data_IF_978478406709
#
_entry.id   IF_978478406709
#
_cell.length_a   1.000
_cell.length_b   1.000
_cell.length_c   1.000
_cell.angle_alpha   90.00
_cell.angle_beta   90.00
_cell.angle_gamma   90.00
#
_symmetry.space_group_name_H-M   'P 1'
#
loop_
_entity.id
_entity.type
_entity.pdbx_description
1 polymer ?
#
# COMPACT_ATOMS: atom_id res chain seq x y z
N UNK A 1 -5.57 -12.61 -7.21
CA UNK A 1 -5.09 -11.49 -6.96
C UNK A 1 -5.11 -10.96 -6.32
N UNK A 2 -4.28 -10.23 -4.65
CA UNK A 2 -4.38 -9.32 -3.84
C UNK A 2 -5.10 -8.03 -4.25
N UNK A 3 -5.86 -7.26 -3.71
CA UNK A 3 -6.35 -6.38 -4.14
C UNK A 3 -4.88 -5.00 -3.53
N UNK A 4 -4.87 -4.15 -4.33
CA UNK A 4 -3.89 -2.73 -3.72
C UNK A 4 -4.77 -2.22 -2.68
N UNK A 5 -5.66 -2.66 -2.06
CA UNK A 5 -5.99 -2.09 -0.62
C UNK A 5 -5.96 -3.24 0.06
N UNK A 6 -5.18 -4.66 0.04
CA UNK A 6 -5.46 -5.89 0.78
C UNK A 6 -3.26 -5.25 0.82
N UNK A 7 -2.98 -4.98 0.10
CA UNK A 7 -1.61 -4.95 0.21
C UNK A 7 -1.36 -3.33 0.92
N UNK A 8 -2.15 -2.78 0.64
CA UNK A 8 -1.46 -1.57 1.68
C UNK A 8 -1.66 -1.62 3.01
N UNK A 9 -3.13 -2.42 3.13
CA UNK A 9 -3.21 -3.20 5.00
C UNK A 9 -2.52 -3.84 5.53
N UNK A 10 -1.46 -4.78 4.41
CA UNK A 10 -0.46 -5.50 4.97
C UNK A 10 1.00 -4.76 5.17
N UNK A 11 1.17 -3.85 4.08
CA UNK A 11 2.17 -2.79 4.31
C UNK A 11 1.59 -1.63 5.68
N UNK A 12 0.74 -1.47 5.84
CA UNK A 12 0.64 -0.81 7.01
C UNK A 12 0.50 -1.56 8.77
N UNK A 13 0.61 -2.78 8.11
CA UNK A 13 0.62 -3.69 9.63
C UNK A 13 2.07 -3.96 9.66
N UNK A 14 2.59 -3.88 8.67
CA UNK A 14 4.05 -4.24 8.97
C UNK A 14 4.93 -2.95 9.82
N UNK A 15 4.49 -1.78 9.01
CA UNK A 15 5.21 -0.82 9.50
C UNK A 15 4.54 -0.23 11.14
N UNK A 16 3.57 -0.63 11.61
CA UNK A 16 2.97 -0.41 12.78
C UNK A 16 4.00 -0.90 13.80
N UNK A 17 3.79 -2.44 13.51
CA UNK A 17 4.72 -3.93 14.52
C UNK A 17 5.77 -3.19 14.46
N UNK A 18 6.65 -3.03 13.60
CA UNK A 18 7.94 -2.32 13.53
C UNK A 18 8.49 -1.18 14.13
N UNK A 19 7.36 -0.02 14.01
CA UNK A 19 7.44 1.01 14.84
C UNK A 19 6.48 0.94 16.38
N UNK A 20 6.19 -0.29 16.24
CA UNK A 20 5.51 -0.29 18.15
C UNK A 20 6.89 -1.36 18.26
N UNK A 21 8.10 -1.28 17.67
CA UNK A 21 9.60 -2.53 18.13
C UNK A 21 9.72 -3.66 18.01
N UNK A 22 8.61 -4.19 17.12
CA UNK A 22 9.63 -5.90 16.61
C UNK A 22 10.67 -5.11 15.67
N UNK A 23 11.47 -6.24 15.63
CA UNK A 23 12.97 -6.17 14.67
C UNK A 23 12.54 -6.49 13.50
N UNK A 24 11.26 -7.34 13.30
CA UNK A 24 10.92 -7.66 12.05
C UNK A 24 9.32 -8.31 12.17
N UNK A 25 8.60 -8.16 10.51
CA UNK A 25 7.47 -8.56 10.27
C UNK A 25 7.46 -9.24 9.21
N UNK A 26 6.57 -10.36 9.00
CA UNK A 26 6.34 -10.64 7.70
C UNK A 26 5.23 -10.82 6.77
N UNK A 27 5.19 -10.01 5.56
CA UNK A 27 4.51 -9.60 4.56
C UNK A 27 4.20 -10.89 3.74
N UNK A 28 3.46 -11.90 3.89
CA UNK A 28 3.28 -13.06 2.96
C UNK A 28 4.56 -13.75 3.05
N UNK A 29 5.52 -13.86 1.85
CA UNK A 29 6.31 -14.39 1.67
C UNK A 29 7.55 -13.71 1.87
N UNK A 30 7.35 -12.39 2.04
CA UNK A 30 8.89 -11.73 2.47
C UNK A 30 8.95 -11.35 3.75
N UNK A 31 10.09 -11.61 4.46
CA UNK A 31 10.51 -10.73 5.72
C UNK A 31 10.71 -9.21 5.49
N UNK A 32 10.39 -8.68 6.40
CA UNK A 32 10.57 -6.85 6.19
C UNK A 32 11.09 -6.50 7.78
N UNK A 33 11.87 -5.94 7.66
CA UNK A 33 13.18 -5.49 9.00
C UNK A 33 12.71 -3.52 9.53
N UNK A 34 12.95 -3.71 10.54
CA UNK A 34 13.29 -1.41 10.90
C UNK A 34 14.30 -1.49 9.58
N UNK A 35 15.01 -2.15 9.11
CA UNK A 35 16.19 -1.50 8.09
C UNK A 35 15.24 -0.91 6.54
N UNK A 36 14.24 -1.54 6.56
CA UNK A 36 13.41 -1.84 5.29
C UNK A 36 12.65 -1.04 5.51
N UNK A 37 12.03 0.02 6.92
CA UNK A 37 10.87 1.19 7.21
C UNK A 37 10.97 2.27 6.00
N UNK A 38 12.17 2.67 5.61
CA UNK A 38 11.85 3.91 4.61
C UNK A 38 11.11 3.17 3.29
N UNK A 39 11.33 2.14 3.09
CA UNK A 39 10.89 1.42 2.19
C UNK A 39 9.36 1.06 2.14
N UNK A 40 9.05 0.87 3.67
CA UNK A 40 7.99 0.24 3.39
C UNK A 40 7.12 1.90 3.31
N UNK A 41 6.95 3.02 3.77
CA UNK A 41 6.66 4.18 3.71
C UNK A 41 6.71 4.49 2.45
N UNK A 42 7.65 4.44 1.89
CA UNK A 42 7.21 4.89 -0.04
C UNK A 42 6.42 3.63 -0.77
N UNK A 43 6.50 3.05 -0.28
CA UNK A 43 5.35 1.83 -0.82
C UNK A 43 3.97 2.13 -0.33
N UNK A 44 3.83 2.14 0.92
CA UNK A 44 2.62 2.65 1.48
C UNK A 44 2.12 3.47 0.28
N UNK A 45 3.00 5.31 0.38
CA UNK A 45 2.53 6.39 -0.57
C UNK A 45 1.83 5.63 -1.82
N UNK A 46 2.98 4.80 -2.83
CA UNK A 46 2.47 4.33 -3.82
C UNK A 46 1.45 3.60 -3.81
N UNK A 47 1.29 2.30 -2.99
CA UNK A 47 0.00 2.01 -3.23
C UNK A 47 -1.08 3.12 -2.52
N UNK A 48 -1.27 3.80 -2.01
CA UNK A 48 -2.31 4.87 -1.67
C UNK A 48 -2.57 5.62 -3.51
N UNK A 49 -1.64 6.10 -3.77
CA UNK A 49 -1.67 6.56 -5.06
C UNK A 49 -1.79 5.99 -6.40
N UNK A 50 -1.43 4.90 -6.05
CA UNK A 50 -2.49 3.45 -6.82
C UNK A 50 -3.78 3.60 -6.75
N UNK A 51 -4.48 3.20 -5.70
CA UNK A 51 -5.71 3.24 -5.24
C UNK A 51 -6.84 4.59 -5.52
N UNK A 52 -6.03 5.88 -5.16
CA UNK A 52 -6.35 6.87 -5.88
C UNK A 52 -6.58 6.97 -6.95
N UNK A 53 -5.82 7.10 -7.99
CA UNK A 53 -6.08 6.64 -8.89
C UNK A 53 -6.63 5.76 -10.12
N UNK A 54 -6.79 4.28 -9.27
CA UNK A 54 -8.09 3.27 -9.71
C UNK A 54 -9.60 4.07 -9.36
N UNK A 55 -9.68 4.91 -8.07
CA UNK A 55 -10.58 5.47 -7.81
C UNK A 55 -11.44 6.43 -8.84
N UNK A 56 -10.24 7.38 -8.86
CA UNK A 56 -10.07 8.77 -9.62
C UNK A 56 -10.32 8.61 -11.14
N UNK A 57 -9.11 7.30 -11.57
CA UNK A 57 -9.06 7.24 -13.09
C UNK A 57 -10.76 6.99 -13.44
N UNK A 58 -11.69 6.27 -12.80
CA UNK A 58 -12.85 5.60 -13.00
C UNK A 58 -14.11 6.90 -13.42
N UNK A 59 -13.64 7.69 -12.08
CA UNK A 59 -14.56 8.93 -12.24
C UNK A 59 -14.40 9.93 -13.74
N UNK A 60 -13.18 10.06 -13.92
CA UNK A 60 -12.64 10.90 -15.32
C UNK A 60 -13.15 10.22 -16.50
N UNK A 61 -12.87 8.65 -16.69
CA UNK A 61 -13.27 8.09 -17.54
C UNK A 61 -15.12 8.30 -18.04
N UNK A 62 -16.29 8.18 -16.54
CA UNK A 62 -17.26 8.04 -16.61
C UNK A 62 -17.54 9.36 -17.08
N UNK A 63 -17.36 10.41 -16.63
CA UNK A 63 -17.53 12.05 -17.06
C UNK A 63 -17.12 12.30 -18.64
N UNK A 64 -16.29 11.94 -19.64
CA UNK A 64 -16.15 12.23 -20.86
C UNK A 64 -16.78 11.44 -21.63
N UNK A 65 -17.25 10.26 -21.19
CA UNK A 65 -18.51 9.01 -22.18
C UNK A 65 -19.44 9.54 -22.25
N UNK A 66 -20.15 11.03 -22.01
CA UNK A 66 -21.36 11.39 -22.31
C UNK A 66 -21.64 12.27 -22.59
N UNK A 67 -20.64 12.39 -24.31
CA UNK A 67 -21.01 14.11 -25.76
C UNK A 67 -21.16 12.86 -26.45
#
# INVERSE_FOLDING_TARGET
MESLETQLESVQAAIRAIEGGAQSYKISNRSVTRADLATLYARETTLKSQIAREKGGDLFFAELGSL
#
